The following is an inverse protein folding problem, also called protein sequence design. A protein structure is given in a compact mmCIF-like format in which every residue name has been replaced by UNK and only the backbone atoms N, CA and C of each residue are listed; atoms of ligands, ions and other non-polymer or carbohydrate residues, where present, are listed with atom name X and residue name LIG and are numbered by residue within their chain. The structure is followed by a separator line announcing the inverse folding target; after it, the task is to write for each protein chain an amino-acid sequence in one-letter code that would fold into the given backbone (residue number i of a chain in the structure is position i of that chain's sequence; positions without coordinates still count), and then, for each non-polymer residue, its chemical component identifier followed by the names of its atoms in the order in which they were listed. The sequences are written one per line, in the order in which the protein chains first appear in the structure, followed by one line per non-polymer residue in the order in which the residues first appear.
data_IF_594728014443
#
_entry.id   IF_594728014443
#
_cell.length_a   1.000
_cell.length_b   1.000
_cell.length_c   1.000
_cell.angle_alpha   90.00
_cell.angle_beta   90.00
_cell.angle_gamma   90.00
#
_symmetry.space_group_name_H-M   'P 1'
#
loop_
_entity.id
_entity.type
_entity.pdbx_description
1 polymer ?
#
# COMPACT_ATOMS: atom_id res chain seq x y z
N UNK A 1 -6.44 26.12 16.53
CA UNK A 1 -5.65 25.39 16.02
C UNK A 1 -6.85 24.49 15.43
N UNK A 2 -6.38 24.45 13.69
CA UNK A 2 -7.12 24.15 12.56
C UNK A 2 -6.77 22.17 12.70
N UNK A 3 -7.74 21.44 13.05
CA UNK A 3 -7.38 19.66 12.95
C UNK A 3 -7.82 19.53 11.85
N UNK A 4 -7.51 20.18 10.30
CA UNK A 4 -8.47 19.50 9.38
C UNK A 4 -7.31 19.31 8.13
N UNK A 5 -6.04 19.36 8.16
CA UNK A 5 -4.66 19.95 7.54
C UNK A 5 -3.88 18.48 7.27
N UNK A 6 -4.14 17.41 8.24
CA UNK A 6 -3.52 16.26 8.23
C UNK A 6 -3.50 15.30 7.42
N UNK A 7 -5.15 15.23 7.57
CA UNK A 7 -5.97 13.88 6.55
C UNK A 7 -5.85 14.52 4.54
N UNK A 8 -5.88 15.75 4.16
CA UNK A 8 -5.46 16.09 3.41
C UNK A 8 -3.99 15.69 2.36
N UNK A 9 -3.12 15.90 3.57
CA UNK A 9 -1.62 15.65 3.36
C UNK A 9 -1.47 14.13 3.02
N UNK A 10 -2.39 13.78 3.88
CA UNK A 10 -1.74 12.07 3.74
C UNK A 10 -2.55 11.34 2.43
N UNK A 11 -3.79 11.57 2.43
CA UNK A 11 -4.64 11.34 1.21
C UNK A 11 -3.69 11.75 -0.32
N UNK A 12 -3.31 13.07 -0.35
CA UNK A 12 -2.11 13.66 -1.54
C UNK A 12 -1.13 12.87 -1.35
N UNK A 13 -0.42 12.88 0.05
CA UNK A 13 1.05 11.49 -0.43
C UNK A 13 0.57 10.24 -0.85
N UNK A 14 -0.34 9.90 -0.40
CA UNK A 14 -0.77 8.29 -0.48
C UNK A 14 -0.99 8.36 -2.35
N UNK A 15 -1.38 9.33 -2.45
CA UNK A 15 -1.83 9.32 -4.11
C UNK A 15 -0.73 9.27 -5.32
N UNK A 16 0.44 10.21 -4.54
CA UNK A 16 1.30 10.95 -5.50
C UNK A 16 2.01 9.46 -5.43
N UNK A 17 2.11 8.69 -4.30
CA UNK A 17 3.60 7.91 -4.41
C UNK A 17 2.52 5.76 -4.96
N UNK A 18 1.03 6.12 -5.03
CA UNK A 18 0.47 5.13 -5.59
C UNK A 18 0.68 5.20 -7.36
N UNK A 19 0.40 6.98 -7.74
CA UNK A 19 0.54 6.91 -8.30
C UNK A 19 1.91 6.84 -9.63
N UNK A 20 3.06 7.34 -8.91
CA UNK A 20 4.16 7.39 -9.20
C UNK A 20 4.95 5.87 -9.47
N UNK A 21 4.24 4.88 -8.10
CA UNK A 21 4.75 3.36 -8.37
C UNK A 21 3.89 2.59 -9.67
N UNK A 22 3.14 3.07 -9.99
CA UNK A 22 1.92 2.60 -10.78
C UNK A 22 2.44 3.03 -12.69
N UNK A 23 2.87 4.15 -12.68
CA UNK A 23 3.27 5.24 -13.94
C UNK A 23 4.74 3.93 -14.17
N UNK A 24 5.47 3.47 -13.07
CA UNK A 24 6.33 3.18 -13.52
C UNK A 24 6.90 1.53 -13.44
N UNK A 25 5.93 0.86 -12.50
CA UNK A 25 5.74 -0.57 -12.50
C UNK A 25 4.51 -1.15 -12.77
N UNK A 26 4.47 -2.49 -12.80
CA UNK A 26 3.71 -3.67 -13.01
C UNK A 26 3.71 -4.34 -11.94
N UNK A 27 2.45 -4.46 -11.07
CA UNK A 27 2.29 -5.69 -9.96
C UNK A 27 1.67 -6.90 -10.35
N UNK A 28 2.21 -7.95 -9.85
CA UNK A 28 1.40 -9.03 -9.32
C UNK A 28 1.39 -9.84 -8.10
N UNK A 29 0.60 -10.77 -8.00
CA UNK A 29 0.84 -11.86 -7.26
C UNK A 29 1.69 -13.14 -7.33
N UNK A 30 2.84 -12.91 -6.30
CA UNK A 30 3.03 -13.98 -5.69
C UNK A 30 3.10 -15.48 -5.51
N UNK A 31 3.52 -16.50 -4.93
CA UNK A 31 3.66 -17.27 -4.11
C UNK A 31 3.23 -17.05 -2.50
N UNK A 32 3.90 -15.84 -2.46
CA UNK A 32 3.82 -15.65 -1.10
C UNK A 32 2.80 -14.73 -0.53
N UNK A 33 1.64 -14.29 -1.60
CA UNK A 33 0.57 -13.29 -1.69
C UNK A 33 -0.33 -14.52 -0.84
N UNK A 34 -0.85 -13.48 0.15
CA UNK A 34 -2.15 -14.11 1.40
C UNK A 34 -3.18 -13.76 -0.01
N UNK A 35 -3.78 -14.87 -0.14
CA UNK A 35 -5.52 -14.38 -0.91
C UNK A 35 -6.52 -15.84 -0.50
N UNK A 36 -7.59 -15.08 0.28
CA UNK A 36 -7.43 -13.99 0.44
C UNK A 36 -6.97 -12.85 1.95
N UNK A 37 -6.72 -11.79 1.67
CA UNK A 37 -6.06 -10.91 2.98
C UNK A 37 -6.65 -11.34 4.28
N UNK A 38 -4.92 -11.86 4.76
CA UNK A 38 -5.04 -12.19 6.20
C UNK A 38 -4.54 -10.85 7.18
N UNK A 39 -5.49 -10.20 7.98
CA UNK A 39 -5.22 -9.24 8.67
C UNK A 39 -4.20 -9.38 10.13
N UNK A 40 -3.48 -8.52 10.62
CA UNK A 40 -3.09 -8.45 12.19
C UNK A 40 -3.53 -8.32 13.03
N UNK A 41 -3.93 -9.30 14.00
CA UNK A 41 -5.15 -8.91 14.61
C UNK A 41 -4.40 -8.12 16.03
N UNK A 42 -3.26 -7.41 16.11
CA UNK A 42 -2.40 -6.36 17.01
C UNK A 42 -1.69 -5.53 16.19
N UNK A 43 -2.03 -4.32 16.49
CA UNK A 43 -0.92 -3.42 15.61
C UNK A 43 -1.92 -1.63 16.00
N UNK A 44 -0.72 -0.60 16.22
CA UNK A 44 -1.41 0.23 15.95
C UNK A 44 -1.71 0.60 14.62
N UNK A 45 -1.96 0.32 13.59
CA UNK A 45 -2.49 -0.07 12.23
C UNK A 45 -2.99 -0.99 11.95
N UNK A 46 -4.07 -1.32 11.07
CA UNK A 46 -4.48 -2.21 10.33
C UNK A 46 -3.65 -2.62 9.58
N UNK A 47 -3.11 -3.76 9.67
CA UNK A 47 -2.06 -4.71 8.57
C UNK A 47 -1.95 -6.08 8.23
N UNK A 48 -1.04 -6.40 6.81
CA UNK A 48 -1.32 -7.73 7.03
C UNK A 48 -0.33 -8.41 8.07
N UNK A 49 -1.11 -9.46 8.10
CA UNK A 49 -0.42 -10.31 8.99
C UNK A 49 1.18 -11.23 8.60
N UNK A 50 1.17 -10.87 7.78
CA UNK A 50 2.90 -11.68 6.74
C UNK A 50 3.49 -10.41 5.86
N UNK A 51 2.92 -9.15 5.94
CA UNK A 51 3.03 -8.55 4.99
C UNK A 51 3.08 -8.38 4.03
N UNK A 52 2.80 -7.87 2.76
CA UNK A 52 2.01 -7.41 1.42
C UNK A 52 3.36 -8.01 0.76
N UNK A 53 3.38 -9.15 -0.07
CA UNK A 53 4.41 -9.38 -1.07
C UNK A 53 3.79 -9.75 -2.20
N UNK A 54 4.27 -9.34 -3.81
CA UNK A 54 4.03 -8.69 -5.10
C UNK A 54 5.34 -8.89 -6.04
N UNK A 55 5.15 -9.43 -6.69
CA UNK A 55 6.15 -9.37 -7.98
C UNK A 55 6.19 -7.99 -9.07
N UNK A 56 6.87 -7.67 -8.60
CA UNK A 56 7.08 -5.66 -9.33
C UNK A 56 7.90 -6.30 -10.96
N UNK A 57 7.49 -4.99 -11.80
CA UNK A 57 8.39 -5.60 -13.29
C UNK A 57 8.19 -3.97 -13.52
N UNK A 58 8.99 -3.58 -14.10
CA UNK A 58 8.99 -2.37 -15.16
C UNK A 58 7.69 -2.10 -15.81
N UNK A 59 7.42 -1.38 -16.46
CA UNK A 59 6.29 -1.00 -17.20
C UNK A 59 7.11 0.18 -18.15
N UNK A 60 7.55 -1.11 -18.96
CA UNK A 60 8.35 -0.08 -20.18
C UNK A 60 7.54 1.22 -20.64
#
# INVERSE_FOLDING_TARGET
MDHGNRIRFALMQTKVGLVGLLSQYKFSVCEKTAVPMVYSPAGLTLCARKGIHLTINNRK
#
